data_IF_950180213127
#
_entry.id   IF_950180213127
#
_cell.length_a   1.000
_cell.length_b   1.000
_cell.length_c   1.000
_cell.angle_alpha   90.00
_cell.angle_beta   90.00
_cell.angle_gamma   90.00
#
_symmetry.space_group_name_H-M   'P 1'
#
loop_
_entity.id
_entity.type
_entity.pdbx_description
1 polymer ?
#
# COMPACT_ATOMS: atom_id res chain seq x y z
N UNK A 1 17.32 3.18 4.92
CA UNK A 1 16.91 2.11 4.68
C UNK A 1 15.80 1.39 4.79
N UNK A 2 14.69 0.65 4.00
CA UNK A 2 13.93 0.24 4.03
C UNK A 2 13.34 -0.89 5.02
N UNK A 3 12.65 -0.69 5.96
CA UNK A 3 12.41 -1.80 7.31
C UNK A 3 11.63 -2.70 6.84
N UNK A 4 11.75 -3.68 6.45
CA UNK A 4 10.57 -5.01 6.26
C UNK A 4 10.26 -5.50 6.82
N UNK A 5 10.44 -5.47 8.13
CA UNK A 5 10.06 -6.16 9.29
C UNK A 5 8.60 -5.56 9.72
N UNK A 6 8.17 -6.18 10.73
CA UNK A 6 6.36 -5.81 11.33
C UNK A 6 7.30 -4.61 11.75
N UNK A 7 6.86 -3.07 12.16
CA UNK A 7 7.35 -2.39 12.53
C UNK A 7 6.25 -1.66 13.05
N UNK A 8 4.59 -2.44 13.39
CA UNK A 8 3.57 -1.65 14.10
C UNK A 8 3.39 -2.43 14.94
N UNK A 9 3.02 -1.28 15.92
CA UNK A 9 2.82 -1.95 17.18
C UNK A 9 1.56 -3.13 17.30
N UNK A 10 0.60 -2.98 16.65
CA UNK A 10 -0.99 -3.76 16.58
C UNK A 10 -1.38 -3.72 14.75
N UNK A 11 -0.42 -4.39 14.39
CA UNK A 11 -0.44 -4.79 12.85
C UNK A 11 -2.11 -5.19 12.43
N UNK A 12 -2.59 -6.25 13.22
CA UNK A 12 -4.44 -6.13 13.01
C UNK A 12 -5.27 -5.45 13.29
N UNK A 13 -4.87 -4.36 14.04
CA UNK A 13 -5.69 -3.24 14.35
C UNK A 13 -5.56 -2.26 13.39
N UNK A 14 -4.52 -2.03 12.43
CA UNK A 14 -4.28 -0.89 11.83
C UNK A 14 -4.97 -1.59 10.46
N UNK A 15 -4.73 -3.06 10.18
CA UNK A 15 -5.34 -3.05 9.11
C UNK A 15 -7.05 -3.15 9.43
N UNK A 16 -7.57 -3.77 10.09
CA UNK A 16 -8.81 -3.27 10.14
C UNK A 16 -9.22 -2.00 10.22
N UNK A 17 -8.27 -0.81 10.77
CA UNK A 17 -8.72 0.53 10.83
C UNK A 17 -8.84 0.39 9.15
N UNK A 18 -7.75 0.00 8.36
CA UNK A 18 -7.27 0.51 6.95
C UNK A 18 -8.99 0.13 6.15
N UNK A 19 -9.04 -1.33 6.52
CA UNK A 19 -10.58 -1.72 5.59
C UNK A 19 -11.80 -0.86 6.06
N UNK A 20 -11.49 -0.21 7.54
CA UNK A 20 -13.16 0.65 7.54
C UNK A 20 -12.91 2.05 6.61
N UNK A 21 -11.90 2.27 6.86
CA UNK A 21 -11.26 3.59 5.93
C UNK A 21 -11.79 3.29 4.57
N UNK A 22 -12.14 2.64 4.42
CA UNK A 22 -12.56 2.27 2.58
C UNK A 22 -14.27 1.60 2.83
N UNK A 23 -14.50 2.12 4.17
CA UNK A 23 -16.33 1.72 3.87
C UNK A 23 -16.70 2.59 3.22
N UNK A 24 -18.00 1.92 2.44
CA UNK A 24 -19.27 2.69 1.98
C UNK A 24 -18.40 3.69 0.17
N UNK A 25 -17.46 3.63 0.54
CA UNK A 25 -16.98 4.39 -0.33
C UNK A 25 -16.98 3.70 -2.08
N UNK A 26 -16.99 4.19 -3.42
CA UNK A 26 -17.20 3.57 -4.23
C UNK A 26 -15.99 3.15 -4.77
N UNK A 27 -15.49 2.14 -5.73
CA UNK A 27 -14.56 1.81 -5.97
C UNK A 27 -13.26 2.73 -6.74
N UNK A 28 -14.04 4.15 -7.15
CA UNK A 28 -13.51 5.28 -7.55
C UNK A 28 -12.66 6.07 -6.19
N UNK A 29 -13.52 5.85 -5.54
CA UNK A 29 -13.38 6.64 -4.37
C UNK A 29 -12.31 5.69 -3.27
N UNK A 30 -12.17 4.71 -3.13
CA UNK A 30 -11.49 4.07 -2.57
C UNK A 30 -10.03 4.22 -3.16
N UNK A 31 -9.72 4.15 -4.66
CA UNK A 31 -8.50 4.02 -5.35
C UNK A 31 -8.15 5.72 -4.99
N UNK A 32 -8.76 7.33 -4.81
CA UNK A 32 -8.53 7.91 -4.64
C UNK A 32 -8.06 8.20 -3.57
N UNK A 33 -8.29 7.77 -2.38
CA UNK A 33 -8.53 7.57 -0.58
C UNK A 33 -6.70 6.61 -0.61
N UNK A 34 -6.67 5.99 -1.52
CA UNK A 34 -5.51 5.00 -1.62
C UNK A 34 -4.18 6.07 -2.05
N UNK A 35 -4.21 6.69 -3.26
CA UNK A 35 -3.47 7.68 -4.03
C UNK A 35 -2.88 8.44 -2.49
N UNK A 36 -4.05 9.14 -1.97
CA UNK A 36 -4.12 10.30 -1.73
C UNK A 36 -3.24 9.91 0.28
N UNK A 37 -3.25 8.52 0.50
CA UNK A 37 -2.69 8.31 1.65
C UNK A 37 -1.21 7.60 0.90
N UNK A 38 -1.03 7.41 -0.12
CA UNK A 38 0.25 6.98 -0.28
C UNK A 38 1.36 8.58 -0.61
N UNK A 39 0.39 9.21 -0.95
CA UNK A 39 1.62 10.54 -1.12
C UNK A 39 1.83 11.42 0.50
N UNK A 40 0.67 11.34 1.44
CA UNK A 40 0.35 11.22 2.88
C UNK A 40 1.95 10.23 3.38
N UNK A 41 2.03 9.36 3.39
CA UNK A 41 3.06 8.75 3.99
C UNK A 41 4.35 9.15 3.35
N UNK A 42 4.33 8.93 1.83
CA UNK A 42 5.46 9.60 1.17
C UNK A 42 6.14 11.01 1.96
N UNK A 43 5.19 12.13 1.95
CA UNK A 43 5.47 13.01 2.56
C UNK A 43 6.46 12.85 4.19
N UNK A 44 5.29 11.98 5.06
CA UNK A 44 5.60 11.88 6.01
C UNK A 44 7.28 10.98 6.09
N UNK A 45 7.84 10.40 5.24
CA UNK A 45 8.85 9.39 5.36
C UNK A 45 10.08 10.32 4.86
N UNK A 46 9.44 11.19 3.94
CA UNK A 46 10.68 11.69 2.99
C UNK A 46 11.85 11.60 2.59
N UNK A 47 12.31 10.51 2.59
CA UNK A 47 13.55 10.01 2.20
C UNK A 47 13.02 9.26 0.99
N UNK A 48 13.82 10.10 -0.22
CA UNK A 48 13.43 9.09 -1.51
C UNK A 48 14.51 7.70 -1.83
N UNK A 49 15.17 7.22 -0.93
CA UNK A 49 15.74 6.24 -1.12
C UNK A 49 15.16 5.26 -0.59
N UNK A 50 13.98 5.45 0.74
CA UNK A 50 13.49 4.59 1.35
C UNK A 50 11.60 4.16 0.32
N UNK A 51 11.82 5.55 -0.15
CA UNK A 51 10.26 5.69 -1.00
C UNK A 51 10.88 4.48 -1.99
N UNK A 52 11.63 4.55 -3.09
CA UNK A 52 12.32 4.07 -3.99
C UNK A 52 11.92 2.51 -3.54
N UNK A 53 12.87 2.21 -2.49
CA UNK A 53 13.00 1.07 -2.36
C UNK A 53 11.50 -0.26 -1.90
N UNK A 54 10.86 0.73 -1.46
CA UNK A 54 8.99 0.16 -0.68
C UNK A 54 8.59 -0.06 -2.33
N UNK A 55 8.48 0.94 -3.52
CA UNK A 55 7.89 0.57 -4.30
C UNK A 55 8.18 0.17 -5.22
N UNK A 56 9.53 -0.63 -5.08
CA UNK A 56 10.26 -1.66 -6.00
C UNK A 56 9.99 -2.72 -5.06
N UNK A 57 10.25 -2.70 -4.03
CA UNK A 57 9.69 -4.00 -3.49
C UNK A 57 8.20 -4.33 -3.57
N UNK A 58 7.42 -3.27 -3.48
CA UNK A 58 5.55 -3.67 -3.65
C UNK A 58 5.13 -4.34 -5.08
N UNK A 59 6.28 -3.53 -6.04
CA UNK A 59 6.51 -3.89 -7.00
C UNK A 59 6.57 -5.59 -7.54
N UNK A 60 7.59 -5.97 -7.13
CA UNK A 60 8.07 -7.57 -7.09
C UNK A 60 7.63 -8.22 -6.67
N UNK A 61 6.86 -8.14 -5.38
CA UNK A 61 5.93 -9.15 -5.35
C UNK A 61 4.73 -9.47 -6.24
N UNK A 62 4.21 -8.38 -6.28
CA UNK A 62 3.26 -8.44 -7.76
C UNK A 62 3.73 -9.10 -8.43
N UNK A 63 4.52 -8.25 -9.65
CA UNK A 63 5.02 -8.85 -10.57
C UNK A 63 5.66 -10.34 -10.86
N UNK A 64 5.99 -10.23 -9.81
CA UNK A 64 7.12 -12.15 -9.93
C UNK A 64 5.83 -13.52 -9.69
N UNK A 65 4.78 -12.69 -9.57
CA UNK A 65 4.03 -14.17 -9.31
C UNK A 65 2.74 -13.65 -10.25
N UNK A 66 3.15 -14.22 -11.74
CA UNK A 66 1.86 -13.59 -12.60
C UNK A 66 0.75 -14.54 -12.60
N UNK A 67 0.96 -15.54 -11.75
CA UNK A 67 -0.45 -15.98 -11.70
C UNK A 67 -1.75 -15.56 -10.61
N UNK A 68 -1.16 -14.52 -10.14
CA UNK A 68 -2.38 -14.17 -9.51
C UNK A 68 -3.12 -13.07 -10.03
N UNK A 69 -4.18 -12.88 -9.96
CA UNK A 69 -5.03 -12.84 -10.56
C UNK A 69 -5.88 -12.03 -10.05
N UNK A 70 -5.84 -11.39 -9.00
CA UNK A 70 -6.51 -10.51 -8.84
C UNK A 70 -6.02 -9.60 -9.26
N UNK A 71 -4.80 -8.96 -10.02
CA UNK A 71 -4.51 -8.32 -10.45
C UNK A 71 -5.04 -8.21 -11.37
N UNK A 72 -5.62 -9.44 -12.18
CA UNK A 72 -6.12 -9.23 -13.44
C UNK A 72 -6.71 -8.22 -13.63
N UNK A 73 -7.21 -8.09 -13.05
CA UNK A 73 -8.03 -7.11 -13.12
C UNK A 73 -7.21 -5.93 -13.82
N UNK A 74 -7.09 -5.74 -14.11
CA UNK A 74 -6.65 -5.06 -14.46
C UNK A 74 -6.93 -3.86 -14.03
N UNK A 75 -7.00 -3.66 -13.41
CA UNK A 75 -6.96 -2.36 -13.48
C UNK A 75 -6.74 -1.68 -14.02
#
# INVERSE_FOLDING_TARGET
>A
MLNTESNIASPDDFYEELIDLHRDLTDEQSALVNAKLILLFANHIGDMEVLRAAMTAAREDVAAKPGTTLQSEPR
#
